data_IF_929893553542
#
_entry.id   IF_929893553542
#
_cell.length_a   1.000
_cell.length_b   1.000
_cell.length_c   1.000
_cell.angle_alpha   90.00
_cell.angle_beta   90.00
_cell.angle_gamma   90.00
#
_symmetry.space_group_name_H-M   'P 1'
#
loop_
_entity.id
_entity.type
_entity.pdbx_description
1 polymer ?
#
# COMPACT_ATOMS: atom_id res chain seq x y z
N UNK A 1 -4.33 -12.63 15.78
CA UNK A 1 -4.39 -11.41 15.52
C UNK A 1 -3.41 -10.60 14.44
N UNK A 2 -2.36 -11.35 14.45
CA UNK A 2 -1.44 -10.31 13.05
C UNK A 2 -2.30 -11.17 11.88
N UNK A 3 -1.66 -12.74 12.26
CA UNK A 3 -2.56 -13.42 10.93
C UNK A 3 -3.54 -13.01 10.31
N UNK A 4 -4.62 -12.55 11.19
CA UNK A 4 -6.00 -12.25 10.32
C UNK A 4 -5.77 -10.56 10.26
N UNK A 5 -4.85 -9.93 10.27
CA UNK A 5 -4.92 -8.45 9.23
C UNK A 5 -4.22 -8.76 8.47
N UNK A 6 -3.01 -9.89 8.26
CA UNK A 6 -2.12 -10.53 7.26
C UNK A 6 -2.93 -10.98 6.23
N UNK A 7 -3.97 -11.69 6.34
CA UNK A 7 -4.55 -12.48 5.55
C UNK A 7 -5.80 -11.60 4.82
N UNK A 8 -6.19 -10.47 5.79
CA UNK A 8 -6.93 -9.51 5.25
C UNK A 8 -7.22 -8.86 4.04
N UNK A 9 -5.57 -8.36 4.49
CA UNK A 9 -4.56 -7.74 3.43
C UNK A 9 -4.07 -8.49 1.72
N UNK A 10 -3.64 -9.39 2.51
CA UNK A 10 -3.54 -10.43 1.16
C UNK A 10 -4.85 -10.50 0.26
N UNK A 11 -6.08 -10.63 0.81
CA UNK A 11 -7.57 -10.69 0.48
C UNK A 11 -8.23 -9.38 -0.12
N UNK A 12 -7.95 -8.83 0.16
CA UNK A 12 -8.60 -7.44 -0.06
C UNK A 12 -7.40 -6.51 -0.49
N UNK A 13 -6.52 -6.09 -0.85
CA UNK A 13 -5.41 -5.20 -1.44
C UNK A 13 -5.01 -6.65 -2.30
N UNK A 14 -4.07 -7.55 -1.79
CA UNK A 14 -3.37 -8.22 -2.71
C UNK A 14 -3.68 -8.46 -4.39
N UNK A 15 -5.02 -9.82 -4.03
CA UNK A 15 -5.88 -10.17 -5.07
C UNK A 15 -6.50 -9.68 -5.30
N UNK A 16 -6.81 -7.97 -4.97
CA UNK A 16 -7.56 -6.68 -5.81
C UNK A 16 -6.88 -6.45 -6.53
N UNK A 17 -5.53 -6.32 -6.60
CA UNK A 17 -4.26 -5.79 -6.97
C UNK A 17 -4.16 -6.54 -8.38
N UNK A 18 -4.42 -8.03 -8.41
CA UNK A 18 -3.79 -9.20 -9.38
C UNK A 18 -5.26 -9.73 -9.57
N UNK A 19 -6.13 -9.41 -9.89
CA UNK A 19 -7.22 -9.83 -10.77
C UNK A 19 -7.84 -9.34 -12.06
N UNK A 20 -6.86 -10.19 -12.68
CA UNK A 20 -6.81 -10.09 -13.69
C UNK A 20 -7.99 -10.14 -14.88
N UNK A 21 -9.06 -10.31 -13.87
CA UNK A 21 -10.25 -10.51 -14.64
C UNK A 21 -11.07 -9.06 -14.43
N UNK A 22 -10.35 -8.15 -14.09
CA UNK A 22 -10.79 -6.63 -13.99
C UNK A 22 -9.62 -5.44 -14.63
N UNK A 23 -10.77 -4.89 -14.96
CA UNK A 23 -9.67 -4.16 -16.02
C UNK A 23 -8.77 -3.26 -14.62
N UNK A 24 -7.72 -2.85 -15.35
CA UNK A 24 -6.49 -1.71 -14.53
C UNK A 24 -6.49 -0.76 -13.07
N UNK A 25 -7.75 -0.11 -13.89
CA UNK A 25 -8.47 0.79 -13.43
C UNK A 25 -9.30 0.25 -11.90
N UNK A 26 -10.15 -0.59 -12.43
CA UNK A 26 -11.14 -1.34 -11.50
C UNK A 26 -10.13 -1.99 -10.26
N UNK A 27 -9.20 -2.78 -10.59
CA UNK A 27 -8.05 -3.56 -9.79
C UNK A 27 -7.49 -2.05 -8.89
N UNK A 28 -6.93 -1.32 -9.05
CA UNK A 28 -6.60 0.29 -8.69
C UNK A 28 -7.44 0.54 -7.71
N UNK A 29 -8.74 1.47 -8.16
CA UNK A 29 -9.90 1.28 -7.51
C UNK A 29 -10.42 0.61 -6.24
N UNK A 30 -9.88 -1.03 -6.57
CA UNK A 30 -10.39 -1.35 -5.53
C UNK A 30 -9.54 -1.77 -4.19
N UNK A 31 -8.46 -1.81 -4.68
CA UNK A 31 -7.38 -1.72 -3.52
C UNK A 31 -7.09 -0.52 -3.13
N UNK A 32 -7.34 0.83 -3.43
CA UNK A 32 -7.21 2.19 -3.12
C UNK A 32 -8.07 2.26 -2.03
N UNK A 33 -9.36 1.58 -2.45
CA UNK A 33 -10.67 1.52 -1.08
C UNK A 33 -10.51 0.83 -0.59
N UNK A 34 -10.05 -0.85 -0.30
CA UNK A 34 -9.42 -1.39 0.95
C UNK A 34 -8.48 -0.83 1.66
N UNK A 35 -7.53 -0.18 1.01
CA UNK A 35 -6.29 0.85 1.99
C UNK A 35 -6.98 1.61 2.84
N UNK A 36 -8.00 2.47 2.26
CA UNK A 36 -8.55 3.33 2.72
C UNK A 36 -9.22 3.13 4.69
N UNK A 37 -10.05 1.78 3.89
CA UNK A 37 -10.78 0.77 4.85
C UNK A 37 -9.35 0.41 6.24
N UNK A 38 -8.41 -0.02 5.27
CA UNK A 38 -7.43 -0.66 6.09
C UNK A 38 -6.69 0.35 7.42
N UNK A 39 -6.88 1.47 7.14
CA UNK A 39 -6.18 2.74 7.74
C UNK A 39 -7.20 3.57 8.70
N UNK A 40 -8.53 3.21 8.93
CA UNK A 40 -9.85 4.18 8.78
C UNK A 40 -9.25 5.44 8.41
N UNK A 41 -9.05 5.38 7.15
CA UNK A 41 -8.86 6.65 6.74
C UNK A 41 -7.74 7.86 7.36
N UNK A 42 -6.61 6.76 7.63
CA UNK A 42 -5.32 7.55 8.37
C UNK A 42 -5.47 7.45 9.63
N UNK A 43 -6.35 7.16 10.11
CA UNK A 43 -6.36 7.03 12.09
C UNK A 43 -5.62 6.02 12.38
N UNK A 44 -5.57 5.15 11.85
CA UNK A 44 -4.75 3.72 12.71
C UNK A 44 -3.42 3.59 11.82
N UNK A 45 -2.24 3.83 13.01
CA UNK A 45 -1.33 3.21 12.34
C UNK A 45 -0.58 2.13 11.67
N UNK A 46 0.13 2.56 10.49
CA UNK A 46 0.65 1.16 9.84
C UNK A 46 0.90 -0.03 11.11
N UNK A 47 0.77 -1.63 10.72
CA UNK A 47 1.43 -2.10 11.30
C UNK A 47 3.06 -2.55 11.45
N UNK A 48 3.24 -2.15 9.81
CA UNK A 48 4.58 -2.46 9.70
C UNK A 48 5.87 -1.36 10.33
N UNK A 49 4.89 -0.05 11.05
CA UNK A 49 5.59 0.79 11.50
C UNK A 49 5.50 0.34 12.98
N UNK A 50 4.36 0.01 13.73
CA UNK A 50 4.77 -0.67 14.82
C UNK A 50 5.87 -1.65 15.50
N UNK A 51 6.09 -2.39 14.78
CA UNK A 51 7.10 -3.44 14.61
C UNK A 51 8.66 -2.83 13.86
N UNK A 52 8.66 -1.63 13.05
CA UNK A 52 9.69 -1.29 12.79
C UNK A 52 10.73 -0.40 14.08
N UNK A 53 9.81 -0.10 15.46
CA UNK A 53 9.79 1.08 16.40
C UNK A 53 11.06 -0.12 17.24
N UNK A 54 11.88 0.54 17.88
CA UNK A 54 12.54 -0.37 19.06
C UNK A 54 13.12 -1.58 18.45
N UNK A 55 13.40 -3.04 20.05
CA UNK A 55 13.42 -4.22 19.46
C UNK A 55 12.63 -5.10 18.98
N UNK A 56 11.38 -4.63 18.40
CA UNK A 56 10.68 -4.70 17.18
C UNK A 56 11.23 -5.58 15.93
N UNK A 57 12.03 -4.85 15.11
CA UNK A 57 12.54 -4.83 14.17
C UNK A 57 13.64 -6.13 13.68
N UNK A 58 14.52 -6.87 14.99
CA UNK A 58 15.03 -7.55 15.25
C UNK A 58 14.05 -8.92 15.56
N UNK A 59 13.17 -8.59 16.18
CA UNK A 59 12.27 -9.66 16.32
C UNK A 59 11.59 -10.46 15.46
N UNK A 60 11.20 -8.89 14.45
CA UNK A 60 10.25 -9.20 12.81
C UNK A 60 10.46 -8.87 11.53
N UNK A 61 11.79 -8.70 11.74
CA UNK A 61 12.85 -8.53 10.60
C UNK A 61 12.37 -9.28 8.95
N UNK A 62 12.11 -10.05 9.49
CA UNK A 62 11.83 -11.43 8.43
C UNK A 62 9.94 -10.98 7.51
N UNK A 63 8.90 -10.81 8.45
CA UNK A 63 7.53 -10.34 8.44
C UNK A 63 7.94 -9.47 7.91
N UNK A 64 8.72 -7.98 8.46
CA UNK A 64 8.08 -6.74 7.31
C UNK A 64 8.91 -6.79 6.27
N UNK A 65 10.37 -7.04 6.17
CA UNK A 65 10.53 -7.54 4.57
C UNK A 65 9.65 -8.14 4.57
N UNK A 66 9.01 -9.32 4.35
CA UNK A 66 8.34 -10.05 3.51
C UNK A 66 7.07 -9.06 3.16
N UNK A 67 6.10 -8.24 4.17
CA UNK A 67 5.80 -7.61 4.19
C UNK A 67 5.34 -6.50 2.88
N UNK A 68 6.54 -6.01 3.18
CA UNK A 68 7.17 -4.42 2.11
C UNK A 68 6.87 -5.14 0.79
N UNK A 69 8.07 -5.84 0.59
CA UNK A 69 8.08 -6.42 -0.73
C UNK A 69 6.74 -7.63 -1.38
N UNK A 70 5.81 -8.33 -0.74
CA UNK A 70 4.42 -8.15 -1.03
C UNK A 70 3.52 -7.06 -1.42
N UNK A 71 4.05 -6.07 -0.91
CA UNK A 71 3.81 -4.33 -1.39
C UNK A 71 4.06 -4.25 -2.61
N UNK A 72 5.41 -4.21 -2.78
CA UNK A 72 5.96 -3.53 -4.20
C UNK A 72 5.84 -4.28 -4.78
N UNK A 73 5.58 -5.55 -4.74
CA UNK A 73 5.32 -6.70 -5.98
C UNK A 73 3.72 -6.63 -6.54
N UNK A 74 3.01 -6.73 -6.05
CA UNK A 74 1.37 -6.05 -6.19
C UNK A 74 1.40 -4.93 -7.25
N UNK A 75 2.04 -3.95 -6.62
CA UNK A 75 1.78 -2.38 -7.18
C UNK A 75 2.80 -2.48 -8.64
N UNK A 76 3.73 -3.48 -8.68
CA UNK A 76 4.42 -3.46 -9.84
C UNK A 76 4.02 -4.25 -10.71
N UNK A 77 3.38 -5.18 -10.36
CA UNK A 77 2.64 -6.07 -11.21
C UNK A 77 1.43 -5.40 -12.08
N UNK A 78 0.99 -4.30 -11.07
CA UNK A 78 0.09 -3.34 -11.78
C UNK A 78 0.29 -2.29 -12.55
N UNK A 79 1.47 -1.67 -12.31
CA UNK A 79 2.54 -0.71 -13.25
C UNK A 79 2.44 -1.90 -14.49
N UNK A 80 3.18 -2.90 -14.64
CA UNK A 80 3.76 -3.85 -15.92
C UNK A 80 2.28 -4.10 -16.60
N UNK A 81 0.71 -3.71 -15.71
CA UNK A 81 -0.07 -4.24 -16.65
C UNK A 81 -0.65 -3.26 -17.56
N UNK A 82 -0.36 -1.35 -17.27
CA UNK A 82 -0.01 -0.12 -17.60
C UNK A 82 0.82 0.62 -18.46
N UNK A 83 1.43 -0.88 -19.07
CA UNK A 83 2.82 -0.82 -20.05
C UNK A 83 3.69 0.29 -19.35
N UNK A 84 3.81 0.48 -17.80
CA UNK A 84 5.12 1.17 -18.06
C UNK A 84 6.25 0.15 -18.29
N UNK A 85 7.26 0.21 -18.27
CA UNK A 85 8.60 0.08 -18.33
C UNK A 85 8.34 -0.82 -16.84
N UNK A 86 9.78 -1.84 -16.61
CA UNK A 86 9.95 -2.49 -15.09
C UNK A 86 10.61 -1.64 -14.44
N UNK A 87 11.75 -0.69 -14.60
CA UNK A 87 12.21 0.40 -13.96
C UNK A 87 11.26 1.00 -13.72
N UNK A 88 9.98 2.03 -14.48
CA UNK A 88 9.21 2.59 -14.02
C UNK A 88 7.96 1.81 -13.14
N UNK A 89 7.68 0.88 -13.39
CA UNK A 89 7.00 -0.03 -12.61
C UNK A 89 7.27 0.03 -11.04
N UNK A 90 8.89 -0.69 -10.87
CA UNK A 90 9.06 -0.96 -9.93
C UNK A 90 9.09 0.48 -8.88
N UNK A 91 9.81 1.67 -9.68
CA UNK A 91 10.13 3.20 -9.00
C UNK A 91 8.58 3.17 -8.68
N UNK A 92 7.77 3.40 -9.31
CA UNK A 92 6.16 3.73 -8.92
C UNK A 92 5.51 2.69 -7.81
N UNK A 93 6.51 1.67 -7.61
CA UNK A 93 5.68 0.73 -6.80
C UNK A 93 6.22 1.21 -5.40
N UNK A 94 7.74 1.55 -4.80
CA UNK A 94 8.28 1.76 -4.57
C UNK A 94 7.53 2.94 -3.68
N UNK A 95 7.45 3.95 -4.91
CA UNK A 95 7.09 5.60 -3.82
C UNK A 95 5.77 5.37 -3.73
N UNK A 96 4.79 4.21 -4.35
CA UNK A 96 3.72 4.25 -3.54
C UNK A 96 3.74 3.34 -1.80
N UNK A 97 4.61 2.98 -1.78
CA UNK A 97 4.66 2.34 -0.04
C UNK A 97 5.44 3.07 0.21
N UNK A 98 6.00 4.18 0.07
CA UNK A 98 6.74 5.11 0.63
C UNK A 98 5.89 5.97 1.10
N UNK A 99 4.81 6.60 0.44
CA UNK A 99 3.48 7.32 0.52
C UNK A 99 2.45 7.01 1.50
N UNK A 100 2.07 5.58 1.33
CA UNK A 100 1.68 5.16 2.44
C UNK A 100 2.11 5.49 3.42
N UNK A 101 3.12 4.87 3.67
CA UNK A 101 3.72 4.90 4.84
C UNK A 101 4.04 6.02 5.57
N UNK A 102 4.67 6.96 4.94
CA UNK A 102 4.80 8.50 5.01
C UNK A 102 3.52 9.08 5.20
N UNK A 103 2.40 9.44 4.60
CA UNK A 103 1.89 9.52 4.90
C UNK A 103 0.76 9.69 6.21
N UNK A 104 0.65 8.22 6.61
CA UNK A 104 0.03 7.86 8.08
C UNK A 104 1.22 8.36 9.14
N UNK A 105 2.31 8.22 8.81
CA UNK A 105 3.18 9.58 9.82
C UNK A 105 2.67 11.03 10.08
N UNK A 106 2.61 11.30 9.13
CA UNK A 106 2.27 13.16 8.99
C UNK A 106 0.69 13.46 9.52
N UNK A 107 -0.34 12.48 9.12
CA UNK A 107 -1.73 12.43 9.26
C UNK A 107 -1.83 12.07 11.08
N UNK A 108 -1.12 10.87 10.94
CA UNK A 108 -0.87 11.08 12.54
C UNK A 108 -0.53 12.48 13.98
N UNK A 109 1.04 12.77 13.23
CA UNK A 109 1.48 14.32 13.82
C UNK A 109 0.55 14.93 13.87
N UNK A 110 0.02 15.41 12.52
CA UNK A 110 -0.64 16.30 12.10
C UNK A 110 -2.62 16.52 12.91
N UNK A 111 -3.02 15.03 13.32
CA UNK A 111 -4.19 15.36 12.72
C UNK A 111 -5.31 15.29 12.57
N UNK A 112 -3.89 15.64 10.59
CA UNK A 112 -4.75 15.37 9.77
C UNK A 112 -5.36 14.65 8.75
N UNK A 113 -6.59 14.20 8.47
CA UNK A 113 -6.73 12.62 7.57
C UNK A 113 -7.17 12.91 5.87
N UNK A 114 -7.08 14.19 5.86
CA UNK A 114 -7.18 15.07 4.85
C UNK A 114 -5.99 14.63 3.85
N UNK A 115 -4.69 14.45 4.55
CA UNK A 115 -3.41 14.01 4.43
C UNK A 115 -3.31 12.68 3.60
N UNK A 116 -3.76 11.57 4.47
CA UNK A 116 -4.08 10.53 3.46
C UNK A 116 -4.29 10.33 2.42
N UNK A 117 -5.95 10.61 2.70
CA UNK A 117 -7.16 10.44 1.59
C UNK A 117 -6.41 11.27 0.48
N UNK A 118 -5.73 12.31 0.38
CA UNK A 118 -5.12 13.23 -0.63
C UNK A 118 -3.93 12.45 -1.48
N UNK A 119 -2.96 11.64 -0.42
CA UNK A 119 -2.23 10.85 -0.60
C UNK A 119 -2.78 9.41 -1.95
N UNK A 120 -3.93 8.84 -1.37
CA UNK A 120 -4.42 7.95 -1.89
C UNK A 120 -5.10 8.26 -3.74
N UNK A 121 -4.96 9.99 -3.79
CA UNK A 121 -5.66 10.28 -5.13
C UNK A 121 -4.26 10.16 -5.84
N UNK A 122 -3.26 11.21 -5.19
CA UNK A 122 -1.89 10.80 -5.91
C UNK A 122 -1.51 9.68 -6.28
N UNK A 123 -1.94 8.46 -5.48
CA UNK A 123 -1.52 7.13 -5.76
C UNK A 123 -2.27 6.83 -7.24
N UNK A 124 -3.31 6.98 -7.13
CA UNK A 124 -4.36 7.03 -8.23
C UNK A 124 -3.60 7.46 -9.42
N UNK A 125 -3.50 8.57 -9.29
CA UNK A 125 -3.09 9.67 -10.44
C UNK A 125 -1.76 9.06 -11.17
N UNK A 126 -1.14 8.39 -9.99
CA UNK A 126 0.65 7.93 -10.79
C UNK A 126 -0.10 6.71 -11.77
N UNK A 127 -0.83 5.33 -11.82
CA UNK A 127 -1.71 4.76 -12.06
C UNK A 127 -2.77 4.99 -13.23
N UNK A 128 -2.83 6.21 -13.26
CA UNK A 128 -3.86 6.13 -14.06
C UNK A 128 -3.33 7.03 -15.29
N UNK A 129 -3.26 5.86 -16.18
CA UNK A 129 -2.15 6.40 -17.69
C UNK A 129 -3.50 7.40 -18.37
N UNK A 130 -3.52 8.89 -18.78
CA UNK A 130 -4.34 9.36 -19.72
C UNK A 130 -4.38 8.51 -21.07
#
# INVERSE_FOLDING_TARGET
>A
MISDIDQWVDKNIFFALLDETKSTKLRLKDALKNIEILYDRGKNTCVLRAFSMHGGLTLFEEQIKSGMEKWISAFNVLGMSLKFTSTESRQNAIQTLIDLQGSLVVTKGLADTSIFKNTLKNIEKRYSTE
#
